data_IF_300313331497
#
_entry.id   IF_300313331497
#
_cell.length_a   1.000
_cell.length_b   1.000
_cell.length_c   1.000
_cell.angle_alpha   90.00
_cell.angle_beta   90.00
_cell.angle_gamma   90.00
#
_symmetry.space_group_name_H-M   'P 1'
#
loop_
_entity.id
_entity.type
_entity.pdbx_description
1 polymer ?
#
# COMPACT_ATOMS: atom_id res chain seq x y z
N UNK A 1 22.02 -42.32 -10.61
CA UNK A 1 21.40 -43.76 -9.50
C UNK A 1 22.83 -44.44 -9.09
N UNK A 2 23.41 -44.91 -7.74
CA UNK A 2 24.70 -45.38 -7.15
C UNK A 2 25.31 -43.51 -7.21
N UNK A 3 25.72 -43.74 -5.88
CA UNK A 3 25.86 -44.38 -4.49
C UNK A 3 25.45 -44.02 -3.14
N UNK A 4 24.67 -44.39 -2.41
CA UNK A 4 24.53 -44.52 -1.13
C UNK A 4 25.58 -45.54 -0.03
N UNK A 5 25.81 -45.20 0.80
CA UNK A 5 26.31 -45.65 2.24
C UNK A 5 28.14 -46.31 2.38
N UNK A 6 28.22 -45.00 2.79
CA UNK A 6 29.34 -46.16 3.88
C UNK A 6 29.95 -45.11 5.49
N UNK A 7 28.74 -44.17 6.36
CA UNK A 7 28.99 -45.17 7.67
C UNK A 7 30.53 -45.04 8.30
N UNK A 8 30.58 -44.62 9.41
CA UNK A 8 31.04 -44.86 10.47
C UNK A 8 32.81 -45.44 10.76
N UNK A 9 33.66 -44.58 11.03
CA UNK A 9 34.36 -44.49 11.63
C UNK A 9 35.41 -43.22 12.24
N UNK A 10 35.19 -43.04 13.91
CA UNK A 10 35.57 -44.04 14.76
C UNK A 10 35.90 -42.94 15.99
N UNK A 11 35.36 -43.23 16.90
CA UNK A 11 35.34 -42.37 18.25
C UNK A 11 36.62 -42.46 19.38
N UNK A 12 36.40 -41.52 19.45
CA UNK A 12 37.26 -41.27 21.35
C UNK A 12 38.86 -41.97 21.53
N UNK A 13 39.78 -40.68 22.16
CA UNK A 13 39.98 -40.74 23.41
C UNK A 13 40.89 -39.95 23.46
N UNK A 14 40.66 -38.49 24.39
CA UNK A 14 42.03 -38.21 25.72
C UNK A 14 43.43 -38.33 25.72
N UNK A 15 44.23 -37.19 26.07
CA UNK A 15 44.06 -36.25 26.64
C UNK A 15 45.39 -35.61 26.83
N UNK A 16 45.88 -34.67 27.37
CA UNK A 16 46.86 -33.77 28.20
C UNK A 16 47.98 -32.60 27.42
N UNK A 17 48.06 -31.87 28.32
CA UNK A 17 49.22 -31.02 28.62
C UNK A 17 49.33 -29.95 27.31
N UNK A 18 49.48 -28.78 27.93
CA UNK A 18 49.69 -28.04 28.72
C UNK A 18 50.11 -26.51 28.42
N UNK A 19 50.12 -25.67 29.51
CA UNK A 19 50.67 -24.06 29.67
C UNK A 19 49.61 -23.37 28.81
N UNK A 20 48.89 -22.04 29.67
CA UNK A 20 49.60 -20.92 30.63
C UNK A 20 50.24 -20.16 30.14
N UNK A 21 49.11 -19.36 29.47
CA UNK A 21 49.45 -17.46 29.07
C UNK A 21 47.94 -16.93 30.01
N UNK A 22 48.58 -16.17 30.95
CA UNK A 22 47.29 -15.04 31.36
C UNK A 22 47.10 -14.02 30.55
N UNK A 23 46.40 -14.23 29.38
CA UNK A 23 45.87 -12.53 29.04
C UNK A 23 45.14 -12.01 29.88
N UNK A 24 45.55 -10.77 30.17
CA UNK A 24 45.12 -9.60 31.16
C UNK A 24 43.51 -9.98 30.30
N UNK A 25 42.13 -9.11 31.03
CA UNK A 25 41.19 -8.63 30.48
C UNK A 25 41.32 -7.71 29.94
N UNK A 26 41.14 -7.05 28.35
CA UNK A 26 41.01 -6.08 27.68
C UNK A 26 39.55 -5.62 28.15
N UNK A 27 39.54 -4.70 28.71
CA UNK A 27 37.64 -4.43 28.74
C UNK A 27 37.50 -3.54 27.64
N UNK A 28 36.62 -4.51 26.63
CA UNK A 28 35.74 -4.41 25.62
C UNK A 28 34.80 -3.73 26.20
N UNK A 29 34.65 -2.18 26.37
CA UNK A 29 33.63 -1.67 26.10
C UNK A 29 32.77 -1.91 25.11
N UNK A 30 31.89 -2.73 25.04
CA UNK A 30 30.91 -3.05 24.38
C UNK A 30 30.01 -1.44 24.78
N UNK A 31 30.25 -0.68 23.73
CA UNK A 31 29.48 -0.06 23.93
C UNK A 31 27.23 -0.59 23.42
N UNK A 32 27.14 -1.38 24.60
CA UNK A 32 25.80 -1.62 24.53
C UNK A 32 25.41 -0.26 24.40
N UNK A 33 25.18 -0.09 22.85
CA UNK A 33 23.93 0.67 22.43
C UNK A 33 22.40 0.40 22.41
N UNK A 34 22.28 0.57 23.69
CA UNK A 34 20.57 0.48 24.12
C UNK A 34 20.17 0.93 23.08
N UNK A 35 19.43 0.44 21.74
CA UNK A 35 18.70 0.83 20.64
C UNK A 35 17.32 1.02 21.20
N UNK A 36 17.02 1.78 22.02
CA UNK A 36 15.73 3.10 22.12
C UNK A 36 15.02 1.63 21.21
N UNK A 37 14.11 0.88 22.03
CA UNK A 37 12.92 -0.22 21.34
C UNK A 37 11.95 0.67 20.91
N UNK A 38 12.07 2.03 20.31
CA UNK A 38 11.11 3.17 19.55
C UNK A 38 10.05 1.95 18.32
N UNK A 39 9.27 1.79 18.82
CA UNK A 39 8.02 1.49 17.88
C UNK A 39 8.44 1.85 16.13
N UNK A 40 9.21 1.67 14.76
CA UNK A 40 9.50 2.40 13.91
C UNK A 40 8.21 3.30 13.43
N UNK A 41 8.71 4.59 13.08
CA UNK A 41 7.46 5.57 12.46
C UNK A 41 6.41 4.59 12.17
N UNK A 42 5.08 5.14 12.50
CA UNK A 42 4.12 4.75 11.82
C UNK A 42 3.73 5.34 10.71
N UNK A 43 3.81 4.60 9.83
CA UNK A 43 3.73 4.92 7.95
C UNK A 43 2.26 5.92 8.00
N UNK A 44 2.28 6.67 7.42
CA UNK A 44 1.28 8.32 7.12
C UNK A 44 0.34 7.50 6.34
N UNK A 45 -1.06 7.82 7.09
CA UNK A 45 -2.08 7.67 6.14
C UNK A 45 -2.71 8.98 5.12
N UNK A 46 -3.18 8.20 4.28
CA UNK A 46 -3.74 8.93 2.77
C UNK A 46 -4.96 9.18 3.54
N UNK A 47 -6.09 9.75 3.23
CA UNK A 47 -7.07 9.87 3.31
C UNK A 47 -7.97 9.88 1.72
N UNK A 48 -9.39 9.25 1.40
CA UNK A 48 -10.23 9.78 0.63
C UNK A 48 -11.64 10.04 0.80
N UNK A 49 -11.59 11.49 0.60
CA UNK A 49 -13.36 11.87 1.15
C UNK A 49 -13.70 11.69 -0.62
N UNK A 50 -15.22 12.58 -0.01
CA UNK A 50 -16.15 12.86 -1.31
C UNK A 50 -16.07 11.36 -1.82
N UNK A 51 -16.38 10.45 -1.94
CA UNK A 51 -16.01 9.06 -2.71
C UNK A 51 -17.43 8.69 -3.74
N UNK A 52 -17.56 9.06 -4.69
CA UNK A 52 -18.77 8.12 -5.45
C UNK A 52 -18.11 7.47 -6.94
N UNK A 53 -19.05 6.41 -7.11
CA UNK A 53 -18.69 5.86 -8.12
C UNK A 53 -19.34 4.80 -8.53
N UNK A 54 -20.18 5.30 -10.11
CA UNK A 54 -20.91 4.62 -10.85
C UNK A 54 -20.32 3.43 -11.92
N UNK A 55 -20.41 2.69 -12.13
CA UNK A 55 -19.83 1.36 -12.48
C UNK A 55 -21.46 1.02 -13.86
N UNK A 56 -20.90 1.66 -15.12
CA UNK A 56 -21.96 1.22 -16.27
C UNK A 56 -21.81 -0.05 -16.40
N UNK A 57 -23.52 -0.73 -16.95
CA UNK A 57 -23.78 -2.16 -16.68
C UNK A 57 -24.20 -2.29 -18.68
N UNK A 58 -24.47 -0.96 -19.13
CA UNK A 58 -24.78 -0.89 -20.28
C UNK A 58 -23.69 0.00 -21.92
N UNK A 59 -23.75 -0.21 -22.34
CA UNK A 59 -22.85 0.29 -23.79
C UNK A 59 -23.50 1.71 -23.94
N UNK A 60 -24.62 2.31 -23.51
CA UNK A 60 -25.03 3.55 -24.07
C UNK A 60 -25.11 4.28 -22.53
N UNK A 61 -24.25 3.87 -21.31
CA UNK A 61 -24.36 4.97 -20.21
C UNK A 61 -22.88 4.28 -19.53
N UNK A 62 -22.16 6.03 -19.17
CA UNK A 62 -20.81 5.65 -18.96
C UNK A 62 -20.60 5.50 -17.39
N UNK A 63 -19.43 5.25 -17.27
CA UNK A 63 -19.31 4.72 -15.55
C UNK A 63 -18.53 6.54 -15.33
N UNK A 64 -18.49 6.84 -13.75
CA UNK A 64 -17.87 7.63 -13.24
C UNK A 64 -17.70 7.14 -12.27
N UNK A 65 -16.61 8.23 -12.02
CA UNK A 65 -15.88 7.96 -10.63
C UNK A 65 -15.46 9.78 -10.30
N UNK A 66 -16.07 10.13 -8.68
CA UNK A 66 -15.57 11.08 -8.05
C UNK A 66 -14.62 10.75 -7.12
N UNK A 67 -13.57 11.16 -6.74
CA UNK A 67 -12.99 10.90 -5.27
C UNK A 67 -11.86 11.93 -5.09
N UNK A 68 -11.69 12.15 -3.49
CA UNK A 68 -11.10 13.55 -3.35
C UNK A 68 -9.71 12.56 -2.51
N UNK A 69 -8.55 13.09 -2.34
CA UNK A 69 -7.78 12.45 -1.95
C UNK A 69 -6.80 13.47 -0.93
N UNK A 70 -7.03 13.33 0.04
CA UNK A 70 -6.58 14.36 1.01
C UNK A 70 -4.51 13.39 1.87
N UNK A 71 -3.85 14.37 1.80
CA UNK A 71 -2.47 13.75 2.42
C UNK A 71 -2.36 15.12 3.53
N UNK A 72 -2.58 15.10 4.77
CA UNK A 72 -2.82 15.92 5.97
C UNK A 72 -1.42 16.50 6.58
N UNK A 73 -0.32 15.54 6.24
CA UNK A 73 1.04 15.56 6.66
C UNK A 73 1.46 17.47 5.81
N UNK A 74 1.90 18.25 6.89
CA UNK A 74 2.07 19.70 6.62
C UNK A 74 2.96 20.02 5.48
N UNK A 75 4.33 19.04 5.58
CA UNK A 75 5.45 19.28 4.43
C UNK A 75 4.75 18.06 2.99
N UNK A 76 3.95 17.27 2.73
CA UNK A 76 3.63 16.64 2.15
C UNK A 76 2.12 17.03 1.74
N UNK A 77 1.71 18.09 1.88
CA UNK A 77 0.16 18.54 2.15
C UNK A 77 -0.38 18.45 0.93
N UNK A 78 -1.27 17.51 0.54
CA UNK A 78 -2.20 17.29 -0.92
C UNK A 78 -3.97 17.25 -0.49
N UNK A 79 -4.77 18.38 -1.51
CA UNK A 79 -6.16 18.31 -1.44
C UNK A 79 -6.48 18.05 -2.79
N UNK A 80 -6.99 17.09 -3.50
CA UNK A 80 -6.97 16.98 -5.17
C UNK A 80 -8.25 16.28 -5.00
N UNK A 81 -9.12 16.67 -5.99
CA UNK A 81 -10.42 15.63 -6.89
C UNK A 81 -9.96 15.47 -7.97
N UNK A 82 -10.12 13.36 -7.84
CA UNK A 82 -10.10 13.26 -9.21
C UNK A 82 -11.42 12.39 -9.53
N UNK A 83 -11.30 12.67 -10.89
CA UNK A 83 -12.54 12.80 -11.60
C UNK A 83 -12.37 11.81 -12.73
N UNK A 84 -13.03 11.04 -13.13
CA UNK A 84 -13.18 9.88 -14.54
C UNK A 84 -14.18 10.08 -14.86
N UNK A 85 -14.77 10.29 -16.05
CA UNK A 85 -15.70 9.84 -16.83
C UNK A 85 -15.50 8.93 -17.77
N UNK A 86 -15.84 7.66 -18.43
CA UNK A 86 -15.96 6.85 -19.37
C UNK A 86 -16.89 7.60 -20.67
N UNK A 87 -16.58 6.56 -21.67
CA UNK A 87 -16.66 7.11 -23.25
C UNK A 87 -17.69 5.79 -23.52
N UNK A 88 -18.55 5.57 -24.44
CA UNK A 88 -19.07 5.20 -25.66
C UNK A 88 -18.30 4.16 -25.76
N UNK A 89 -16.93 4.39 -26.15
CA UNK A 89 -15.96 3.15 -26.73
C UNK A 89 -15.34 2.49 -25.39
N UNK A 90 -15.28 3.24 -24.15
CA UNK A 90 -14.95 2.04 -22.89
C UNK A 90 -16.04 2.43 -21.94
N UNK A 91 -17.34 2.05 -21.79
CA UNK A 91 -18.50 2.45 -21.07
C UNK A 91 -17.99 1.85 -19.55
N UNK A 92 -17.28 1.01 -19.02
CA UNK A 92 -16.58 0.94 -17.88
C UNK A 92 -15.22 1.04 -17.74
N UNK A 93 -15.23 1.34 -16.37
CA UNK A 93 -13.99 1.36 -15.94
C UNK A 93 -13.14 0.37 -15.71
N UNK A 94 -13.83 -0.61 -15.28
CA UNK A 94 -13.05 -2.14 -15.36
C UNK A 94 -12.03 -2.69 -17.17
N UNK A 95 -13.02 -2.25 -18.26
CA UNK A 95 -12.36 -2.44 -19.18
C UNK A 95 -10.92 -2.00 -19.77
N UNK A 96 -10.29 -0.93 -18.77
CA UNK A 96 -9.08 -0.12 -19.68
C UNK A 96 -8.22 -0.62 -17.91
N UNK A 97 -8.50 -0.51 -16.80
CA UNK A 97 -7.41 -1.33 -15.53
C UNK A 97 -6.72 0.03 -15.75
N UNK A 98 -5.94 0.02 -14.32
CA UNK A 98 -4.92 0.69 -13.93
C UNK A 98 -5.02 2.02 -13.44
N UNK A 99 -3.80 2.64 -13.70
CA UNK A 99 -3.56 4.17 -12.73
C UNK A 99 -4.09 5.04 -13.69
N UNK A 100 -5.25 6.00 -13.25
CA UNK A 100 -5.50 7.44 -13.23
C UNK A 100 -5.24 8.34 -12.74
N UNK A 101 -4.69 9.36 -13.62
CA UNK A 101 -4.05 10.41 -12.93
C UNK A 101 -5.54 11.08 -12.56
N UNK A 102 -5.16 12.05 -11.37
CA UNK A 102 -6.11 13.00 -11.46
C UNK A 102 -6.10 14.40 -12.23
N UNK A 103 -6.83 15.21 -12.75
CA UNK A 103 -6.87 16.15 -13.47
C UNK A 103 -5.80 17.05 -13.89
N UNK A 104 -5.61 17.98 -11.82
CA UNK A 104 -4.97 18.56 -11.49
C UNK A 104 -3.33 18.83 -11.97
N UNK A 105 -2.92 19.71 -12.34
CA UNK A 105 -1.50 19.96 -13.07
C UNK A 105 -0.22 19.51 -12.26
N UNK A 106 -0.18 19.40 -10.93
CA UNK A 106 0.38 18.57 -10.33
C UNK A 106 0.86 17.22 -10.52
N UNK A 107 0.55 16.41 -11.26
CA UNK A 107 0.42 15.03 -12.32
C UNK A 107 0.97 13.63 -11.51
N UNK A 108 1.12 13.79 -9.91
CA UNK A 108 1.82 13.19 -9.27
C UNK A 108 0.49 12.33 -8.52
N UNK A 109 -0.52 12.45 -8.33
CA UNK A 109 -1.59 11.80 -7.94
C UNK A 109 -2.35 10.85 -8.74
N UNK A 110 -1.91 9.28 -8.48
CA UNK A 110 -3.10 8.40 -9.13
C UNK A 110 -3.68 7.84 -8.15
N UNK A 111 -4.89 7.10 -9.09
CA UNK A 111 -5.62 5.96 -8.56
C UNK A 111 -5.95 5.12 -8.88
N UNK A 112 -6.47 4.01 -8.63
CA UNK A 112 -6.86 2.11 -8.84
C UNK A 112 -8.02 2.22 -8.57
N UNK A 113 -9.34 1.66 -8.95
CA UNK A 113 -10.57 1.25 -7.84
C UNK A 113 -10.72 -0.33 -9.05
N UNK A 114 -10.72 -1.42 -8.24
CA UNK A 114 -11.10 -3.09 -8.50
C UNK A 114 -12.46 -3.14 -7.72
N UNK A 115 -12.80 -3.96 -7.85
CA UNK A 115 -14.21 -4.84 -7.26
C UNK A 115 -14.30 -4.72 -5.36
N UNK A 116 -13.17 -4.63 -4.91
CA UNK A 116 -13.00 -5.34 -3.61
C UNK A 116 -11.94 -3.76 -2.86
N UNK A 117 -11.13 -3.04 -3.77
CA UNK A 117 -10.29 -2.08 -2.79
C UNK A 117 -10.15 -0.73 -3.97
N UNK A 118 -9.47 0.53 -3.38
CA UNK A 118 -8.89 1.25 -4.00
C UNK A 118 -7.54 1.68 -3.72
N UNK A 119 -6.59 1.84 -4.46
CA UNK A 119 -5.14 2.15 -4.85
C UNK A 119 -5.22 3.42 -5.20
N UNK A 120 -4.32 4.04 -4.18
CA UNK A 120 -3.46 5.61 -4.21
C UNK A 120 -2.27 5.34 -4.83
N UNK A 121 -1.34 6.14 -5.65
CA UNK A 121 0.01 6.20 -5.74
C UNK A 121 0.13 7.72 -5.82
N UNK A 122 1.27 8.24 -4.96
CA UNK A 122 1.78 9.67 -5.17
C UNK A 122 3.11 9.59 -4.90
N UNK A 123 3.72 10.86 -5.92
CA UNK A 123 5.16 11.18 -5.65
C UNK A 123 5.46 11.09 -4.26
N UNK A 124 6.76 10.61 -3.97
CA UNK A 124 7.20 11.04 -2.19
C UNK A 124 8.54 11.96 -2.98
N UNK A 125 8.23 12.84 -1.79
CA UNK A 125 8.79 14.36 -2.04
C UNK A 125 9.79 14.25 -1.65
N UNK A 126 10.38 13.68 -0.63
CA UNK A 126 11.99 13.61 -0.48
C UNK A 126 12.98 13.36 -1.44
N UNK A 127 12.83 12.91 -2.48
CA UNK A 127 13.18 12.97 -3.84
C UNK A 127 12.27 13.64 -4.77
N UNK A 128 11.50 15.01 -4.68
CA UNK A 128 10.72 16.12 -5.84
C UNK A 128 11.56 15.38 -7.47
N UNK A 129 12.52 15.69 -7.53
CA UNK A 129 13.24 15.15 -8.75
C UNK A 129 13.14 13.73 -9.37
N UNK A 130 12.83 12.51 -8.72
CA UNK A 130 12.72 11.48 -9.00
C UNK A 130 11.67 10.95 -9.31
N UNK A 131 11.29 10.59 -10.34
CA UNK A 131 9.75 10.87 -11.14
C UNK A 131 9.11 9.24 -10.78
N UNK A 132 10.54 8.38 -9.88
CA UNK A 132 10.29 6.98 -9.95
C UNK A 132 9.86 7.05 -8.11
N UNK A 133 10.18 7.99 -7.19
CA UNK A 133 10.31 8.36 -5.53
C UNK A 133 8.04 8.18 -5.88
N UNK A 134 8.02 6.97 -4.95
CA UNK A 134 6.37 6.52 -4.85
C UNK A 134 6.21 6.56 -3.81
N UNK A 135 4.59 6.90 -2.88
CA UNK A 135 3.92 6.17 -2.06
C UNK A 135 2.96 5.65 -2.47
N UNK A 136 2.62 4.45 -1.98
CA UNK A 136 1.57 3.68 -2.29
C UNK A 136 1.03 3.43 -1.15
N UNK A 137 -0.49 3.70 -1.41
CA UNK A 137 -1.54 3.15 -0.35
C UNK A 137 -2.81 2.21 -0.58
N UNK A 138 -3.21 1.44 -0.08
CA UNK A 138 -4.52 0.26 -0.47
C UNK A 138 -5.16 0.25 0.82
N UNK A 139 -6.90 -0.02 -0.09
CA UNK A 139 -7.44 -0.03 0.97
C UNK A 139 -8.13 -1.01 1.55
N UNK A 140 -7.19 -2.14 1.16
CA UNK A 140 -7.92 -3.60 1.54
C UNK A 140 -8.11 -3.86 2.57
N UNK A 141 -6.72 -3.20 4.04
CA UNK A 141 -6.92 -3.38 5.16
C UNK A 141 -7.60 -2.83 6.06
N UNK A 142 -8.54 -2.18 5.26
CA UNK A 142 -9.69 -0.92 5.79
C UNK A 142 -10.94 -1.85 5.02
N UNK A 143 -11.97 -1.68 5.95
CA UNK A 143 -13.52 -2.20 5.63
C UNK A 143 -13.99 -1.50 4.25
N UNK A 144 -13.96 -2.41 3.30
CA UNK A 144 -14.34 -1.68 2.10
C UNK A 144 -16.00 -1.40 2.05
N UNK A 145 -16.61 -0.99 2.91
CA UNK A 145 -17.68 -0.53 3.59
C UNK A 145 -18.18 0.32 2.63
N UNK A 146 -19.26 -0.08 1.45
CA UNK A 146 -19.42 1.23 0.16
C UNK A 146 -20.61 1.21 0.90
N UNK A 147 -21.22 2.42 0.82
CA UNK A 147 -22.37 2.78 1.03
C UNK A 147 -23.31 2.23 -0.40
N UNK A 148 -23.52 1.33 -1.03
CA UNK A 148 -24.66 1.23 -2.36
C UNK A 148 -25.95 2.02 -1.99
N UNK A 149 -26.41 2.79 -3.04
CA UNK A 149 -27.65 3.89 -2.82
C UNK A 149 -27.95 2.99 -4.21
N UNK A 150 -29.00 2.27 -3.92
CA UNK A 150 -30.28 1.68 -4.34
C UNK A 150 -31.89 2.25 -3.97
N UNK A 151 -32.37 2.45 -4.85
CA UNK A 151 -33.82 2.77 -4.55
C UNK A 151 -34.76 1.91 -3.19
N UNK A 152 -33.82 0.60 -3.37
CA UNK A 152 -35.17 -0.47 -2.55
C UNK A 152 -33.76 -1.41 -1.67
N UNK A 153 -32.69 -1.13 -1.67
CA UNK A 153 -31.65 -1.98 -1.09
C UNK A 153 -30.20 -1.13 -0.64
N UNK A 154 -30.44 0.27 0.54
CA UNK A 154 -29.42 0.73 0.85
C UNK A 154 -28.56 -0.21 1.75
N UNK A 155 -26.90 -0.79 1.81
CA UNK A 155 -26.59 -1.11 2.64
C UNK A 155 -24.96 -1.16 2.38
N UNK A 156 -24.41 -1.29 3.16
CA UNK A 156 -22.96 -1.53 3.73
C UNK A 156 -22.87 -2.70 2.44
N UNK A 157 -21.74 -2.65 1.45
CA UNK A 157 -21.42 -3.57 0.78
C UNK A 157 -20.05 -3.50 0.57
N UNK A 158 -19.19 -4.97 0.29
CA UNK A 158 -17.54 -4.86 0.24
C UNK A 158 -17.14 -5.02 -1.26
N UNK A 159 -18.24 -5.12 -1.99
CA UNK A 159 -17.41 -4.97 -3.62
C UNK A 159 -18.97 -4.40 -4.29
N UNK A 160 -18.10 -3.70 -5.16
CA UNK A 160 -18.88 -3.11 -6.31
C UNK A 160 -19.03 -3.96 -7.26
N UNK A 161 -20.36 -3.47 -8.22
CA UNK A 161 -20.91 -4.38 -9.23
C UNK A 161 -21.66 -3.04 -10.13
N UNK A 162 -21.11 -3.67 -11.67
CA UNK A 162 -21.89 -3.07 -12.39
C UNK A 162 -23.38 -2.59 -12.50
N UNK A 163 -23.80 -1.30 -12.67
CA UNK A 163 -24.90 -0.73 -12.57
C UNK A 163 -26.11 -0.16 -11.53
N UNK A 164 -24.41 -0.18 -10.80
CA UNK A 164 -24.47 -0.01 -9.01
C UNK A 164 -24.28 1.52 -8.70
N UNK A 165 -24.73 2.30 -8.05
CA UNK A 165 -23.96 3.75 -7.55
C UNK A 165 -23.67 3.19 -5.98
N UNK A 166 -21.91 3.24 -5.94
CA UNK A 166 -21.73 3.40 -4.53
C UNK A 166 -20.81 5.02 -4.11
N UNK A 167 -21.22 5.09 -2.72
CA UNK A 167 -20.70 6.47 -1.96
C UNK A 167 -20.14 6.09 -0.82
N UNK A 168 -19.55 6.94 -0.14
CA UNK A 168 -18.82 7.06 0.76
C UNK A 168 -18.35 8.42 1.68
N UNK A 169 -19.78 8.41 2.36
CA UNK A 169 -19.76 9.82 3.42
C UNK A 169 -18.63 10.12 4.40
N UNK A 170 -18.20 8.98 4.79
CA UNK A 170 -16.90 8.84 5.71
C UNK A 170 -15.46 9.02 5.19
N UNK A 171 -14.36 9.68 5.34
CA UNK A 171 -13.31 9.09 4.95
C UNK A 171 -12.61 8.25 5.44
N UNK A 172 -12.15 7.43 4.05
CA UNK A 172 -11.29 6.09 4.15
C UNK A 172 -10.08 6.85 4.74
N UNK A 173 -9.44 6.37 5.52
CA UNK A 173 -8.31 5.96 5.64
C UNK A 173 -7.38 4.85 5.22
N UNK A 174 -6.18 5.17 4.12
CA UNK A 174 -5.78 4.65 3.39
C UNK A 174 -4.06 4.76 3.64
N UNK A 175 -3.71 3.51 4.49
CA UNK A 175 -2.50 3.73 5.19
C UNK A 175 -1.64 3.41 3.75
N UNK A 176 -0.41 4.16 4.20
CA UNK A 176 0.59 3.98 3.05
C UNK A 176 1.76 2.16 3.64
N UNK A 177 1.53 1.49 2.70
CA UNK A 177 1.82 0.49 2.96
C UNK A 177 3.54 0.29 1.63
N UNK A 178 3.86 1.10 1.01
CA UNK A 178 4.97 0.91 0.42
C UNK A 178 5.33 2.75 0.22
N UNK A 179 6.49 2.65 0.78
CA UNK A 179 7.32 3.69 -0.27
C UNK A 179 8.83 3.07 -0.83
N UNK A 180 8.68 3.62 -2.44
CA UNK A 180 9.15 3.45 -3.12
C UNK A 180 10.31 4.76 -3.49
N UNK A 181 11.65 4.20 -2.42
CA UNK A 181 12.38 5.25 -2.51
C UNK A 181 13.74 4.48 -3.60
N UNK A 182 14.46 4.96 -4.91
CA UNK A 182 15.30 4.23 -5.55
C UNK A 182 16.99 4.57 -4.81
#
# INVERSE_FOLDING_TARGET
MLNVLLDMLLAALAVLMGSGVMAAPTATTELDMEVDGAAPPALPTLYITDFSLYISSMNTSTSSVVLKIVDPRPDYFVNTTCTLRTNAQTPSIYKIGGWWPCEDVAAQTFWWVEEDWVRLRRVWYDEPWNPRSRVVGVSKRHSTNWKESRINTPGNKTKVKNGNIYSRIEDWPIPIETIMVK
#
